data_IF_391780562391
#
_entry.id   IF_391780562391
#
_cell.length_a   1.000
_cell.length_b   1.000
_cell.length_c   1.000
_cell.angle_alpha   90.00
_cell.angle_beta   90.00
_cell.angle_gamma   90.00
#
_symmetry.space_group_name_H-M   'P 1'
#
loop_
_entity.id
_entity.type
_entity.pdbx_description
1 polymer ?
#
# COMPACT_ATOMS: atom_id res chain seq x y z
N UNK A 1 1.28 -26.66 -13.89
CA UNK A 1 2.27 -26.05 -14.60
C UNK A 1 1.03 -24.71 -15.74
N UNK A 2 0.21 -25.67 -16.48
CA UNK A 2 -0.96 -24.43 -16.94
C UNK A 2 -1.33 -23.08 -16.31
N UNK A 3 -1.82 -23.28 -15.63
CA UNK A 3 -2.03 -22.05 -14.03
C UNK A 3 -1.30 -20.78 -13.91
N UNK A 4 0.06 -21.49 -14.09
CA UNK A 4 1.26 -20.76 -13.54
C UNK A 4 2.05 -20.24 -15.21
N UNK A 5 2.02 -20.70 -16.18
CA UNK A 5 2.08 -20.08 -17.65
C UNK A 5 1.27 -18.99 -17.93
N UNK A 6 -0.12 -19.40 -17.65
CA UNK A 6 -1.08 -18.02 -17.78
C UNK A 6 -0.98 -16.79 -16.95
N UNK A 7 -0.60 -17.06 -15.41
CA UNK A 7 -0.43 -16.00 -14.39
C UNK A 7 0.77 -15.17 -15.23
N UNK A 8 1.97 -15.77 -15.84
CA UNK A 8 2.75 -15.47 -16.44
C UNK A 8 2.55 -14.27 -17.65
N UNK A 9 1.67 -15.00 -18.61
CA UNK A 9 1.53 -14.10 -19.37
C UNK A 9 0.66 -13.40 -19.24
N UNK A 10 -0.16 -13.19 -18.40
CA UNK A 10 -1.38 -12.19 -17.21
C UNK A 10 -0.52 -11.02 -17.39
N UNK A 11 0.55 -11.44 -16.34
CA UNK A 11 1.75 -10.40 -16.05
C UNK A 11 2.44 -9.81 -16.90
N UNK A 12 2.74 -10.35 -17.74
CA UNK A 12 3.89 -10.13 -19.20
C UNK A 12 2.70 -8.85 -19.91
N UNK A 13 1.30 -9.24 -20.11
CA UNK A 13 0.75 -8.32 -21.09
C UNK A 13 0.16 -7.36 -20.22
N UNK A 14 0.14 -7.42 -18.66
CA UNK A 14 0.16 -6.24 -17.70
C UNK A 14 0.98 -5.02 -18.25
N UNK A 15 2.13 -5.56 -17.82
CA UNK A 15 3.45 -4.89 -18.32
C UNK A 15 3.86 -4.14 -19.28
N UNK A 16 3.83 -4.93 -20.66
CA UNK A 16 3.17 -4.33 -21.87
C UNK A 16 2.54 -2.85 -21.99
N UNK A 17 1.29 -3.57 -21.48
CA UNK A 17 0.22 -2.50 -21.86
C UNK A 17 0.26 -1.40 -20.79
N UNK A 18 0.47 -1.66 -19.52
CA UNK A 18 1.51 -0.39 -18.53
C UNK A 18 2.61 0.76 -19.28
N UNK A 19 3.18 -0.07 -20.08
CA UNK A 19 4.38 0.86 -20.45
C UNK A 19 4.16 1.47 -21.86
N UNK A 20 3.37 0.79 -22.23
CA UNK A 20 2.95 1.53 -23.72
C UNK A 20 2.03 2.61 -23.52
N UNK A 21 1.08 2.60 -22.38
CA UNK A 21 0.21 3.96 -21.84
C UNK A 21 0.93 4.79 -21.03
N UNK A 22 1.27 5.91 -21.89
CA UNK A 22 1.81 7.12 -21.15
C UNK A 22 1.22 7.83 -20.29
N UNK A 23 1.61 7.61 -19.62
CA UNK A 23 0.99 8.72 -18.12
C UNK A 23 -0.31 7.51 -17.73
N UNK A 24 -0.33 6.37 -18.12
CA UNK A 24 -1.40 5.54 -17.03
C UNK A 24 -1.10 5.73 -15.82
N UNK A 25 -2.76 5.41 -15.29
CA UNK A 25 -2.70 5.46 -13.62
C UNK A 25 -1.92 4.78 -13.05
N UNK A 26 -2.05 3.10 -14.07
CA UNK A 26 -1.01 2.01 -12.73
C UNK A 26 0.52 2.69 -12.29
N UNK A 27 0.90 3.66 -13.25
CA UNK A 27 2.57 4.09 -13.26
C UNK A 27 2.65 4.59 -11.81
N UNK A 28 1.51 5.62 -11.16
CA UNK A 28 1.65 5.97 -9.93
C UNK A 28 1.55 5.09 -9.00
N UNK A 29 1.90 3.73 -8.78
CA UNK A 29 2.15 2.58 -8.00
C UNK A 29 3.72 2.44 -8.22
N UNK A 30 4.45 2.02 -8.90
CA UNK A 30 5.56 2.25 -9.34
C UNK A 30 6.03 3.09 -8.93
N UNK A 31 5.95 4.41 -9.33
CA UNK A 31 6.32 5.84 -8.66
C UNK A 31 6.26 6.07 -7.24
N UNK A 32 5.44 5.59 -6.63
CA UNK A 32 5.29 5.57 -5.08
C UNK A 32 5.86 4.52 -4.44
N UNK A 33 6.13 3.35 -4.82
CA UNK A 33 7.10 1.78 -4.44
C UNK A 33 8.94 3.09 -4.83
N UNK A 34 8.71 3.50 -5.40
CA UNK A 34 10.40 4.18 -5.44
C UNK A 34 10.44 5.25 -4.98
N UNK A 35 9.75 5.98 -4.83
CA UNK A 35 10.00 7.15 -3.79
C UNK A 35 10.58 6.22 -2.41
N UNK A 36 9.51 5.25 -1.57
CA UNK A 36 9.77 4.98 -0.74
C UNK A 36 10.78 3.81 -0.44
N UNK A 37 11.40 3.29 -2.03
CA UNK A 37 12.34 2.62 -1.62
C UNK A 37 13.74 3.01 -1.37
N UNK A 38 13.66 4.74 -2.06
CA UNK A 38 14.77 5.71 -2.03
C UNK A 38 14.87 6.21 -0.28
N UNK A 39 13.83 6.72 0.33
CA UNK A 39 13.57 7.00 1.77
C UNK A 39 13.71 5.74 2.55
N UNK A 40 13.67 4.51 2.44
CA UNK A 40 14.21 3.37 3.34
C UNK A 40 16.02 3.37 3.47
N UNK A 41 16.66 4.01 2.81
CA UNK A 41 17.98 4.35 2.83
C UNK A 41 18.26 5.66 3.35
N UNK A 42 16.98 6.44 3.75
CA UNK A 42 17.74 7.82 3.88
C UNK A 42 17.86 7.80 5.50
N UNK A 43 19.32 8.41 5.63
CA UNK A 43 18.94 8.23 7.23
C UNK A 43 17.99 9.30 7.88
N UNK A 44 17.54 10.70 7.21
CA UNK A 44 16.66 11.44 7.55
C UNK A 44 15.50 11.98 6.10
N UNK A 45 14.49 10.78 6.42
CA UNK A 45 13.50 10.71 5.66
C UNK A 45 12.30 11.78 5.89
N UNK A 46 12.16 12.06 4.59
CA UNK A 46 10.52 13.24 4.61
C UNK A 46 9.25 12.48 4.36
N UNK A 47 8.74 12.93 5.94
CA UNK A 47 7.80 11.87 6.11
C UNK A 47 6.29 12.82 5.71
N UNK A 48 6.58 14.18 5.16
CA UNK A 48 5.38 14.93 4.81
C UNK A 48 5.73 14.79 3.18
N UNK A 49 6.53 14.75 2.67
CA UNK A 49 6.71 14.35 1.46
C UNK A 49 6.07 12.96 0.99
N UNK A 50 6.67 12.02 1.78
CA UNK A 50 6.58 10.30 1.60
C UNK A 50 4.72 10.42 1.82
N UNK A 51 4.71 11.00 2.28
CA UNK A 51 2.64 10.62 3.30
C UNK A 51 2.19 11.50 1.59
N UNK A 52 2.53 12.39 1.31
CA UNK A 52 1.77 13.40 -0.20
C UNK A 52 1.41 12.25 -1.33
N UNK A 53 3.08 11.65 -1.41
CA UNK A 53 3.03 10.54 -2.57
C UNK A 53 2.05 9.43 -2.78
N UNK A 54 2.03 8.73 -1.22
CA UNK A 54 0.88 7.81 -0.87
C UNK A 54 -0.26 8.36 -1.07
N UNK A 55 -0.85 9.74 -0.69
CA UNK A 55 -1.96 9.83 -0.73
C UNK A 55 -2.40 10.46 -2.44
N UNK A 56 -1.36 10.70 -3.37
CA UNK A 56 -1.72 10.73 -4.90
C UNK A 56 -1.69 9.55 -5.19
N UNK A 57 -1.12 8.52 -4.50
CA UNK A 57 -0.92 7.08 -5.38
C UNK A 57 -2.58 6.17 -4.93
N UNK A 58 -3.33 6.92 -3.42
CA UNK A 58 -3.70 5.74 -2.81
C UNK A 58 -5.40 6.72 -3.93
N UNK A 59 -5.34 7.84 -4.37
CA UNK A 59 -6.45 9.15 -5.07
C UNK A 59 -6.32 8.19 -6.55
N UNK A 60 -5.20 7.80 -7.22
CA UNK A 60 -5.00 7.57 -8.74
C UNK A 60 -5.95 6.38 -8.77
N UNK A 61 -5.72 5.14 -7.42
CA UNK A 61 -6.15 4.18 -7.34
C UNK A 61 -7.96 3.64 -6.71
N UNK A 62 -7.99 5.14 -6.57
CA UNK A 62 -9.67 5.34 -6.43
C UNK A 62 -10.10 5.55 -4.45
N UNK A 63 -9.06 5.06 -3.71
CA UNK A 63 -9.14 5.30 -2.55
C UNK A 63 -9.72 6.57 -1.54
N UNK A 64 -10.12 7.79 -2.75
CA UNK A 64 -10.44 9.13 -2.46
C UNK A 64 -11.50 9.34 -3.45
N UNK A 65 -12.55 8.01 -2.87
CA UNK A 65 -14.30 7.99 -3.54
C UNK A 65 -14.95 7.79 -2.97
N UNK A 66 -16.73 7.72 -3.48
CA UNK A 66 -17.62 7.23 -2.49
C UNK A 66 -18.00 7.54 -1.17
N UNK A 67 -17.90 6.73 -0.44
CA UNK A 67 -17.78 6.24 0.90
C UNK A 67 -16.57 6.13 1.83
N UNK A 68 -15.46 6.54 1.21
CA UNK A 68 -14.23 6.77 1.73
C UNK A 68 -13.50 7.98 2.59
N UNK A 69 -13.31 7.11 3.66
CA UNK A 69 -13.47 8.24 5.20
C UNK A 69 -12.15 9.25 5.10
N UNK A 70 -10.76 8.94 3.73
CA UNK A 70 -9.89 9.64 3.26
C UNK A 70 -10.76 10.63 3.11
N UNK A 71 -11.58 10.72 2.09
CA UNK A 71 -12.25 12.61 1.64
C UNK A 71 -12.87 13.32 2.45
N UNK A 72 -12.64 12.88 3.51
CA UNK A 72 -12.79 14.00 4.76
C UNK A 72 -11.27 14.37 5.39
N UNK A 73 -10.31 13.42 5.42
CA UNK A 73 -9.05 13.90 5.85
C UNK A 73 -8.11 14.10 4.36
N UNK A 74 -7.15 15.32 5.30
CA UNK A 74 -6.13 15.89 3.95
C UNK A 74 -5.27 14.29 4.68
N UNK A 75 -3.92 14.68 3.47
CA UNK A 75 -2.89 13.35 3.20
C UNK A 75 -1.63 13.86 4.55
N UNK A 76 -2.23 14.65 5.36
CA UNK A 76 -1.80 14.47 6.92
C UNK A 76 -1.83 13.01 6.99
N UNK A 77 -3.31 12.54 7.45
CA UNK A 77 -3.99 11.25 8.13
C UNK A 77 -3.36 10.22 7.87
N UNK A 78 -1.86 10.02 6.45
CA UNK A 78 -1.19 9.11 6.16
C UNK A 78 0.11 9.39 7.23
N UNK A 79 0.11 10.53 7.39
CA UNK A 79 1.90 10.23 7.80
C UNK A 79 1.92 9.16 9.24
N UNK A 80 1.84 8.76 10.23
CA UNK A 80 1.72 7.95 11.19
C UNK A 80 1.82 6.67 10.12
N UNK A 81 1.06 6.01 9.11
CA UNK A 81 1.44 4.83 8.15
C UNK A 81 2.66 5.07 7.82
N UNK A 82 3.22 5.85 7.33
CA UNK A 82 4.30 6.51 6.41
C UNK A 82 5.81 5.89 7.46
N UNK A 83 5.90 6.40 8.72
CA UNK A 83 5.85 6.03 9.89
C UNK A 83 6.41 4.70 10.84
N UNK A 84 5.30 4.14 10.27
CA UNK A 84 5.13 2.91 10.62
C UNK A 84 5.86 2.28 9.55
N UNK A 85 5.64 1.99 8.28
CA UNK A 85 5.52 1.28 7.49
C UNK A 85 7.61 1.03 6.83
N UNK A 86 8.08 2.17 7.19
CA UNK A 86 10.01 2.77 7.19
C UNK A 86 10.25 2.64 8.38
N UNK A 87 9.63 1.56 9.70
CA UNK A 87 10.38 1.37 10.57
C UNK A 87 11.30 -0.09 10.27
N UNK A 88 12.52 -0.57 11.13
CA UNK A 88 13.62 -0.86 10.44
C UNK A 88 13.16 -2.71 10.47
N UNK A 89 11.67 -3.06 11.42
CA UNK A 89 11.64 -3.96 11.83
C UNK A 89 10.73 -4.64 10.63
N UNK A 90 10.31 -3.67 9.57
CA UNK A 90 9.70 -4.38 7.85
C UNK A 90 10.57 -4.61 7.14
N UNK A 91 11.65 -4.17 7.35
CA UNK A 91 12.71 -4.48 6.20
C UNK A 91 12.73 -5.76 5.87
N UNK A 92 12.34 -6.87 5.98
CA UNK A 92 12.52 -8.39 5.49
C UNK A 92 11.38 -7.95 4.89
N UNK A 93 10.26 -7.04 4.88
CA UNK A 93 8.74 -7.24 3.66
C UNK A 93 8.96 -6.54 2.33
N UNK A 94 10.13 -5.55 2.26
CA UNK A 94 10.47 -4.43 1.24
C UNK A 94 11.01 -5.63 -0.11
N UNK A 95 9.82 -5.25 -1.03
CA UNK A 95 9.95 -6.14 -2.23
C UNK A 95 10.54 -7.62 -2.31
N UNK A 96 10.11 -8.27 -1.29
CA UNK A 96 10.02 -9.86 -0.37
C UNK A 96 10.10 -10.41 -1.94
N UNK A 97 10.78 -11.53 -2.22
CA UNK A 97 10.06 -11.95 -3.46
C UNK A 97 8.98 -13.45 -2.80
N UNK A 98 8.42 -14.02 -4.25
CA UNK A 98 6.96 -14.26 -3.38
C UNK A 98 7.79 -15.64 -2.88
N UNK A 99 8.63 -16.91 -3.26
CA UNK A 99 9.32 -17.77 -2.60
C UNK A 99 8.98 -17.53 -0.92
N UNK A 100 9.82 -16.07 -0.78
CA UNK A 100 10.23 -15.80 0.77
C UNK A 100 8.92 -15.93 1.59
N UNK A 101 7.39 -15.24 1.03
CA UNK A 101 6.12 -15.08 1.57
C UNK A 101 5.85 -16.25 2.86
N UNK A 102 6.81 -17.19 2.36
CA UNK A 102 6.09 -18.54 3.45
C UNK A 102 7.13 -18.30 4.93
N UNK A 103 7.76 -17.72 4.51
CA UNK A 103 8.87 -17.80 6.27
C UNK A 103 7.93 -17.04 7.17
N UNK A 104 8.31 -17.96 8.42
CA UNK A 104 7.34 -17.70 9.51
C UNK A 104 8.13 -15.92 9.85
N UNK A 105 8.67 -15.48 9.84
CA UNK A 105 9.17 -13.77 10.09
C UNK A 105 8.64 -13.21 9.20
N UNK A 106 8.32 -13.52 8.11
CA UNK A 106 7.72 -12.21 7.40
C UNK A 106 6.69 -12.60 7.04
N UNK A 107 5.49 -14.13 7.50
CA UNK A 107 3.90 -13.55 7.80
C UNK A 107 3.72 -12.91 9.22
N UNK A 108 4.63 -13.30 10.18
CA UNK A 108 4.59 -12.28 11.32
C UNK A 108 4.36 -10.81 10.94
N UNK A 109 5.68 -10.66 10.37
CA UNK A 109 5.65 -9.25 10.34
C UNK A 109 4.89 -8.59 9.27
N UNK A 110 4.18 -9.14 8.21
CA UNK A 110 3.64 -8.78 7.20
C UNK A 110 1.76 -8.60 8.07
N UNK A 111 1.67 -9.82 8.61
CA UNK A 111 0.35 -9.87 9.98
C UNK A 111 0.32 -9.04 10.86
N UNK A 112 1.53 -8.60 11.65
CA UNK A 112 1.79 -7.25 12.32
C UNK A 112 0.92 -5.98 11.52
N UNK A 113 2.16 -5.70 10.35
CA UNK A 113 2.27 -3.89 10.23
C UNK A 113 0.73 -4.13 9.76
N UNK A 114 -0.10 -5.24 8.86
CA UNK A 114 -1.53 -4.92 8.31
C UNK A 114 -2.51 -4.60 9.74
N UNK A 115 -2.04 -5.43 10.77
CA UNK A 115 -3.32 -4.91 11.75
C UNK A 115 -2.91 -3.56 12.83
N UNK A 116 -2.07 -3.04 12.77
CA UNK A 116 -0.92 -1.86 13.13
C UNK A 116 -1.99 -0.95 12.37
N UNK A 117 -1.95 -0.92 10.90
CA UNK A 117 -2.39 0.26 9.91
C UNK A 117 -3.91 0.34 10.54
N UNK A 118 -4.62 -1.07 10.21
CA UNK A 118 -5.91 -1.27 10.60
C UNK A 118 -6.39 -0.47 11.88
N UNK A 119 -5.56 -0.72 13.02
CA UNK A 119 -6.34 -0.70 14.47
C UNK A 119 -5.74 1.59 14.63
N UNK A 120 -4.67 1.73 13.21
CA UNK A 120 -4.57 2.93 13.26
C UNK A 120 -5.64 3.82 12.75
N UNK A 121 -6.04 2.89 11.49
CA UNK A 121 -7.43 3.92 10.81
C UNK A 121 -8.67 3.39 11.46
N UNK A 122 -8.90 2.55 12.04
CA UNK A 122 -10.45 2.84 12.68
C UNK A 122 -11.06 3.50 13.48
N UNK A 123 -10.22 3.95 14.61
CA UNK A 123 -10.70 5.28 15.21
C UNK A 123 -11.32 6.55 14.03
N UNK A 124 -10.51 6.65 13.25
CA UNK A 124 -10.56 7.66 12.01
C UNK A 124 -11.60 7.49 11.41
N UNK A 125 -11.98 6.64 11.14
CA UNK A 125 -12.92 5.54 10.07
C UNK A 125 -14.34 5.94 10.99
N UNK A 126 -14.17 5.75 12.22
CA UNK A 126 -15.47 5.49 13.00
C UNK A 126 -16.00 7.31 13.23
N UNK A 127 -14.74 7.83 13.17
CA UNK A 127 -15.54 9.05 13.86
C UNK A 127 -15.84 9.77 12.79
N UNK A 128 -15.79 9.74 11.27
CA UNK A 128 -16.08 10.16 10.02
C UNK A 128 -17.37 9.71 9.65
N UNK A 129 -17.18 8.50 9.73
CA UNK A 129 -19.01 7.72 9.54
C UNK A 129 -20.04 8.24 10.26
N UNK A 130 -19.52 8.93 11.12
CA UNK A 130 -20.65 9.10 12.15
C UNK A 130 -21.86 8.27 13.28
N UNK A 131 -21.45 6.64 12.66
CA UNK A 131 -22.21 5.64 12.87
C UNK A 131 -21.46 4.37 13.49
N UNK A 132 -22.49 3.73 14.26
CA UNK A 132 -21.45 2.17 14.61
C UNK A 132 -21.82 1.84 13.28
N UNK A 133 -20.55 2.22 12.36
CA UNK A 133 -20.32 0.69 10.95
C UNK A 133 -19.64 -0.46 11.28
N UNK A 134 -20.37 -1.87 11.28
CA UNK A 134 -19.90 -2.86 11.98
C UNK A 134 -19.05 -3.20 11.03
N UNK A 135 -18.29 -2.79 10.00
CA UNK A 135 -17.20 -3.21 9.82
C UNK A 135 -15.77 -2.71 9.74
N UNK A 136 -14.60 -3.68 9.85
CA UNK A 136 -13.62 -3.03 9.70
C UNK A 136 -13.00 -2.08 9.05
N UNK A 137 -12.12 -1.63 8.99
CA UNK A 137 -10.80 -0.82 7.95
C UNK A 137 -10.65 -2.00 6.13
N UNK A 138 -11.20 -1.27 5.82
CA UNK A 138 -11.17 -1.87 4.35
C UNK A 138 -10.02 -2.50 3.80
N UNK A 139 -9.86 -4.00 3.48
CA UNK A 139 -8.93 -4.61 3.19
C UNK A 139 -7.89 -4.08 2.07
N UNK A 140 -9.02 -3.77 1.15
CA UNK A 140 -8.42 -2.71 -0.18
C UNK A 140 -7.25 -1.73 -0.43
N UNK A 141 -7.87 -0.75 1.09
CA UNK A 141 -7.16 0.40 1.50
C UNK A 141 -6.24 -0.50 2.09
N UNK A 142 -5.46 -1.35 3.07
CA UNK A 142 -4.60 -1.71 3.23
C UNK A 142 -3.37 -2.39 2.69
N UNK A 143 -4.03 -3.43 2.20
CA UNK A 143 -3.27 -3.80 0.77
C UNK A 143 -2.83 -3.07 -0.53
N UNK A 144 -3.41 -1.91 -0.70
CA UNK A 144 -2.94 -1.27 -1.73
C UNK A 144 -1.85 -0.06 -0.85
N UNK A 145 -1.68 0.35 0.21
CA UNK A 145 -0.90 0.78 1.15
C UNK A 145 0.15 -0.11 1.07
N UNK A 146 0.49 -1.49 1.75
CA UNK A 146 1.44 -2.32 1.41
C UNK A 146 1.91 -2.19 0.10
N UNK A 147 1.53 -2.50 -0.77
CA UNK A 147 1.57 -2.59 -2.24
C UNK A 147 2.63 -1.74 -2.49
N UNK A 148 2.03 -0.31 -2.31
CA UNK A 148 2.69 1.18 -2.27
C UNK A 148 3.87 1.24 -1.93
N UNK A 149 3.87 0.78 -0.97
CA UNK A 149 5.17 1.74 -0.31
C UNK A 149 6.09 0.38 0.33
N UNK A 150 6.11 -0.88 0.60
CA UNK A 150 6.52 -1.96 0.66
C UNK A 150 6.56 -3.05 -0.36
N UNK A 151 5.26 -3.09 -1.20
CA UNK A 151 5.69 -3.56 -2.82
C UNK A 151 5.55 -5.65 -2.03
N UNK A 152 4.87 -5.97 -0.81
CA UNK A 152 5.07 -6.89 -0.36
C UNK A 152 3.60 -8.04 -0.94
N UNK A 153 2.85 -7.30 -1.13
CA UNK A 153 1.69 -7.78 -1.42
C UNK A 153 0.86 -7.29 -2.51
N UNK A 154 -0.39 -7.99 -3.64
CA UNK A 154 -1.06 -7.70 -4.24
C UNK A 154 -1.79 -6.50 -3.91
N UNK A 155 -2.32 -5.65 -4.46
CA UNK A 155 -3.50 -4.98 -3.65
C UNK A 155 -4.54 -5.72 -4.35
N UNK A 156 -5.71 -6.14 -2.95
CA UNK A 156 -7.09 -6.46 -3.71
C UNK A 156 -8.65 -4.84 -3.95
N UNK A 157 -8.61 -5.53 -4.99
CA UNK A 157 -9.80 -4.88 -6.36
C UNK A 157 -11.34 -5.14 -5.58
#
# INVERSE_FOLDING_TARGET
MEAIDELIDAAQTFYEDARATENGRSRSWEHCYRVFRVARTDPSPDYDYLSLHLAFYLASWGMYRGSSFLLQKDYKVLLPVVEEVLKPEYDCLFGVACADLRESEVQERHTKVYYDIAAYFGPIRDEVAGREVASSVSPVLITKILMGTLGCVPAYD
#
